data_IF_833308331936
#
_entry.id   IF_833308331936
#
_cell.length_a   1.000
_cell.length_b   1.000
_cell.length_c   1.000
_cell.angle_alpha   90.00
_cell.angle_beta   90.00
_cell.angle_gamma   90.00
#
_symmetry.space_group_name_H-M   'P 1'
#
loop_
_entity.id
_entity.type
_entity.pdbx_description
1 polymer ?
#
# COMPACT_ATOMS: atom_id res chain seq x y z
N UNK A 1 -0.56 -3.56 13.50
CA UNK A 1 -2.51 -4.21 12.08
C UNK A 1 -3.13 -4.72 13.19
N UNK A 2 -3.04 -5.88 13.55
CA UNK A 2 -4.00 -6.48 14.74
C UNK A 2 -5.12 -5.43 15.73
N UNK A 3 -4.25 -4.66 16.57
CA UNK A 3 -4.61 -3.91 17.53
C UNK A 3 -5.55 -2.58 17.03
N UNK A 4 -5.07 -1.99 15.54
CA UNK A 4 -5.36 -0.81 14.85
C UNK A 4 -6.67 -1.40 14.37
N UNK A 5 -7.19 -2.77 13.57
CA UNK A 5 -8.07 -3.25 13.02
C UNK A 5 -9.41 -3.30 14.27
N UNK A 6 -8.89 -3.89 15.59
CA UNK A 6 -9.64 -4.08 16.15
C UNK A 6 -10.34 -2.88 17.00
N UNK A 7 -9.30 -1.71 17.23
CA UNK A 7 -9.92 -0.52 17.43
C UNK A 7 -10.72 0.02 16.90
N UNK A 8 -10.55 0.00 15.40
CA UNK A 8 -11.31 0.90 14.55
C UNK A 8 -12.54 -0.07 14.11
N UNK A 9 -12.78 -1.23 14.20
CA UNK A 9 -13.68 -1.66 14.26
C UNK A 9 -14.91 -1.09 15.52
N UNK A 10 -14.28 -1.74 16.47
CA UNK A 10 -14.80 -1.21 18.13
C UNK A 10 -15.42 0.76 17.70
N UNK A 11 -14.39 1.16 17.12
CA UNK A 11 -15.02 2.68 16.95
C UNK A 11 -16.50 2.86 15.79
N UNK A 12 -16.93 2.21 14.53
CA UNK A 12 -17.77 2.13 14.13
C UNK A 12 -18.53 1.09 14.16
N UNK A 13 -18.73 0.24 15.46
CA UNK A 13 -19.98 -0.62 16.20
C UNK A 13 -20.48 0.54 16.78
N UNK A 14 -20.29 1.63 17.45
CA UNK A 14 -20.71 3.15 17.85
C UNK A 14 -21.68 3.98 17.04
N UNK A 15 -21.26 3.30 15.46
CA UNK A 15 -21.74 4.62 14.65
C UNK A 15 -22.69 4.16 13.15
N UNK A 16 -23.79 3.40 13.58
CA UNK A 16 -24.53 3.25 12.73
C UNK A 16 -25.10 3.66 11.67
N UNK A 17 -24.69 5.29 11.50
CA UNK A 17 -24.88 6.10 10.52
C UNK A 17 -24.15 6.31 9.36
N UNK A 18 -22.52 5.69 9.95
CA UNK A 18 -21.65 5.63 8.56
C UNK A 18 -21.30 4.00 8.47
N UNK A 19 -21.52 3.68 7.25
CA UNK A 19 -21.07 2.13 6.89
C UNK A 19 -19.32 1.89 7.00
N UNK A 20 -18.84 0.96 7.71
CA UNK A 20 -17.85 0.30 7.34
C UNK A 20 -17.64 -0.37 6.89
N UNK A 21 -16.79 -0.57 5.38
CA UNK A 21 -16.22 -1.85 4.72
C UNK A 21 -14.55 -2.36 4.60
N UNK A 22 -14.55 -2.98 5.40
CA UNK A 22 -13.53 -3.90 5.91
C UNK A 22 -12.63 -4.93 4.42
N UNK A 23 -11.86 -4.27 3.58
CA UNK A 23 -11.49 -5.31 2.64
C UNK A 23 -10.67 -6.16 3.33
N UNK A 24 -9.84 -7.38 3.24
CA UNK A 24 -8.98 -8.34 3.37
C UNK A 24 -8.40 -8.38 2.55
N UNK A 25 -7.01 -8.87 2.95
CA UNK A 25 -5.73 -8.70 1.36
C UNK A 25 -5.88 -10.13 0.38
N UNK A 26 -6.46 -10.11 -0.23
CA UNK A 26 -6.27 -11.64 -0.93
C UNK A 26 -5.06 -12.30 -1.40
N UNK A 27 -3.95 -11.78 -1.00
CA UNK A 27 -2.89 -12.40 -0.53
C UNK A 27 -2.83 -13.12 0.79
N UNK A 28 -3.33 -12.88 1.29
CA UNK A 28 -3.14 -13.50 2.71
C UNK A 28 -3.62 -14.72 2.84
N UNK A 29 -4.11 -15.29 1.67
CA UNK A 29 -4.32 -17.01 1.73
C UNK A 29 -2.87 -17.37 1.34
N UNK A 30 -2.05 -17.02 0.70
CA UNK A 30 -0.62 -17.22 0.68
C UNK A 30 0.49 -17.23 1.75
N UNK A 31 -0.27 -16.18 2.57
CA UNK A 31 0.89 -16.23 4.30
C UNK A 31 0.23 -17.10 5.26
N UNK A 32 1.15 -17.45 6.28
CA UNK A 32 1.35 -18.06 7.31
C UNK A 32 1.10 -17.23 8.34
N UNK A 33 0.18 -16.99 8.72
CA UNK A 33 -0.25 -16.00 10.24
C UNK A 33 -1.82 -16.00 10.72
N UNK A 34 -2.20 -15.02 11.71
CA UNK A 34 -3.26 -14.53 11.96
C UNK A 34 -4.05 -13.84 11.05
N UNK A 35 -5.31 -14.39 10.77
CA UNK A 35 -5.98 -14.08 9.95
C UNK A 35 -7.09 -12.49 10.52
N UNK A 36 -7.06 -11.81 9.53
CA UNK A 36 -7.76 -10.72 9.56
C UNK A 36 -9.47 -10.73 10.02
N UNK A 37 -9.31 -11.49 8.97
CA UNK A 37 -11.37 -12.39 9.12
C UNK A 37 -11.25 -12.90 10.37
N UNK A 38 -10.23 -13.33 11.36
CA UNK A 38 -10.82 -13.67 12.38
C UNK A 38 -10.38 -12.95 13.84
N UNK A 39 -9.50 -11.93 13.45
CA UNK A 39 -9.38 -10.54 14.03
C UNK A 39 -10.17 -10.22 14.56
N UNK A 40 -11.08 -9.62 13.08
CA UNK A 40 -12.30 -8.96 13.42
C UNK A 40 -13.07 -9.47 14.18
N UNK A 41 -13.64 -11.45 13.81
CA UNK A 41 -14.81 -11.73 14.33
C UNK A 41 -14.22 -11.84 15.54
N UNK A 42 -12.59 -11.86 16.72
CA UNK A 42 -12.89 -11.97 17.66
C UNK A 42 -13.20 -10.68 18.49
N UNK A 43 -13.17 -9.31 17.51
CA UNK A 43 -13.58 -8.65 18.51
C UNK A 43 -15.23 -8.54 18.22
N UNK A 44 -16.24 -8.78 17.30
CA UNK A 44 -17.53 -8.93 17.64
C UNK A 44 -17.90 -10.18 16.56
N UNK A 45 -18.21 -11.23 17.32
CA UNK A 45 -18.57 -12.74 16.70
C UNK A 45 -19.52 -12.57 15.39
N UNK A 46 -20.55 -11.10 15.76
CA UNK A 46 -21.56 -11.25 14.41
C UNK A 46 -21.30 -9.22 14.24
N UNK A 47 -21.02 -9.03 13.43
CA UNK A 47 -20.99 -7.84 13.07
C UNK A 47 -22.57 -6.96 12.84
N UNK A 48 -22.66 -5.91 12.79
CA UNK A 48 -23.79 -5.22 12.71
C UNK A 48 -24.18 -4.66 11.52
N UNK A 49 -24.89 -4.65 10.23
CA UNK A 49 -25.36 -3.81 9.08
C UNK A 49 -24.60 -3.45 8.36
N UNK A 50 -24.05 -2.04 9.18
CA UNK A 50 -23.13 -0.93 9.05
C UNK A 50 -21.86 -1.38 8.75
N UNK A 51 -21.27 -2.76 8.54
CA UNK A 51 -19.93 -2.99 9.18
C UNK A 51 -20.05 -4.44 7.77
N UNK A 52 -19.33 -4.35 7.00
CA UNK A 52 -19.40 -4.91 5.82
C UNK A 52 -17.40 -5.61 5.71
N UNK A 53 -17.59 -6.81 5.82
CA UNK A 53 -16.09 -7.65 5.96
C UNK A 53 -15.98 -8.32 4.29
N UNK A 54 -15.71 -8.11 3.69
CA UNK A 54 -14.57 -8.83 2.19
C UNK A 54 -13.47 -9.49 2.72
N UNK A 55 -13.86 -10.94 2.72
CA UNK A 55 -13.09 -11.86 2.77
C UNK A 55 -11.65 -12.05 1.38
N UNK A 56 -11.17 -12.45 1.79
CA UNK A 56 -9.48 -12.62 0.87
C UNK A 56 -10.32 -12.86 -0.69
N UNK A 57 -11.35 -14.15 -0.47
CA UNK A 57 -11.61 -14.89 -1.91
C UNK A 57 -13.00 -14.24 -1.97
N UNK A 58 -13.28 -13.03 -1.86
CA UNK A 58 -14.55 -12.61 -2.37
C UNK A 58 -14.17 -12.22 -3.68
N UNK A 59 -14.67 -11.82 -4.95
CA UNK A 59 -14.54 -11.17 -5.98
C UNK A 59 -15.44 -9.99 -6.18
N UNK A 60 -15.08 -9.25 -5.36
CA UNK A 60 -15.09 -7.47 -4.95
C UNK A 60 -13.62 -7.28 -5.72
N UNK A 61 -13.74 -6.08 -6.59
CA UNK A 61 -13.22 -4.92 -7.17
C UNK A 61 -13.10 -4.05 -6.39
N UNK A 62 -11.33 -3.76 -5.78
CA UNK A 62 -10.87 -2.54 -4.69
C UNK A 62 -11.01 -0.87 -5.39
N UNK A 63 -11.28 -0.80 -6.98
CA UNK A 63 -11.37 0.65 -7.85
C UNK A 63 -13.19 0.58 -7.06
N UNK A 64 -13.88 -0.43 -7.61
CA UNK A 64 -15.41 0.11 -7.23
C UNK A 64 -15.59 0.48 -5.76
N UNK A 65 -14.78 0.40 -4.89
CA UNK A 65 -14.73 0.59 -3.46
C UNK A 65 -14.03 2.08 -3.50
N UNK A 66 -13.24 2.00 -4.07
CA UNK A 66 -12.73 3.49 -3.95
C UNK A 66 -13.24 4.43 -4.40
N UNK A 67 -14.59 4.35 -5.59
CA UNK A 67 -14.93 5.44 -6.68
C UNK A 67 -16.11 5.80 -5.41
N UNK A 68 -16.67 5.19 -4.58
CA UNK A 68 -17.85 5.10 -3.58
C UNK A 68 -17.31 5.53 -2.26
N UNK A 69 -15.97 5.48 -1.87
CA UNK A 69 -15.70 6.03 -0.91
C UNK A 69 -15.17 7.54 -0.40
N UNK A 70 -15.69 7.76 0.92
CA UNK A 70 -15.58 9.07 1.41
C UNK A 70 -14.77 9.12 2.05
N UNK A 71 -13.67 8.00 2.68
CA UNK A 71 -12.71 7.89 3.36
C UNK A 71 -12.10 6.39 2.90
N UNK A 72 -10.46 6.68 3.13
CA UNK A 72 -9.62 5.46 2.83
C UNK A 72 -9.07 5.32 4.31
N UNK A 73 -8.94 4.36 5.19
CA UNK A 73 -8.35 3.60 6.36
C UNK A 73 -7.18 2.82 5.74
N UNK A 74 -5.89 2.89 5.83
CA UNK A 74 -4.82 1.91 5.76
C UNK A 74 -3.92 1.73 6.52
N UNK A 75 -3.37 1.05 6.46
CA UNK A 75 -2.17 0.37 7.22
C UNK A 75 -0.92 0.81 6.68
N UNK A 76 -0.72 0.03 5.51
CA UNK A 76 0.74 -0.15 4.84
C UNK A 76 0.50 -0.61 3.37
N UNK A 77 -0.86 -0.98 3.02
CA UNK A 77 -1.47 -1.42 1.37
C UNK A 77 -0.92 0.06 0.58
N UNK A 78 -0.29 -0.39 -0.50
CA UNK A 78 -0.51 0.91 -2.10
C UNK A 78 -1.84 1.34 -2.20
N UNK A 79 -3.29 0.90 -1.90
CA UNK A 79 -4.49 1.10 -2.10
C UNK A 79 -4.51 2.59 -1.45
N UNK A 80 -4.05 2.60 -0.15
CA UNK A 80 -3.80 4.27 0.30
C UNK A 80 -3.27 5.25 -0.57
N UNK A 81 -1.90 4.94 -1.41
CA UNK A 81 -1.85 5.79 -2.26
C UNK A 81 -2.62 6.05 -3.43
N UNK A 82 -3.09 4.83 -3.90
CA UNK A 82 -4.26 4.83 -5.16
C UNK A 82 -5.35 5.49 -4.88
N UNK A 83 -6.36 5.57 -3.35
CA UNK A 83 -7.44 6.28 -3.06
C UNK A 83 -6.78 8.18 -3.27
N UNK A 84 -5.65 8.41 -2.55
CA UNK A 84 -5.24 9.88 -2.59
C UNK A 84 -4.87 10.04 -4.27
N UNK A 85 -4.77 9.06 -4.81
CA UNK A 85 -4.64 9.46 -6.64
C UNK A 85 -6.05 9.89 -6.90
N UNK A 86 -6.77 9.49 -6.33
CA UNK A 86 -8.64 9.70 -6.96
C UNK A 86 -9.29 10.86 -6.08
N UNK A 87 -8.30 11.07 -5.05
CA UNK A 87 -8.70 12.66 -4.38
C UNK A 87 -9.79 11.85 -2.83
N UNK A 88 -9.55 10.51 -2.80
CA UNK A 88 -10.34 10.73 -1.58
C UNK A 88 -9.01 10.73 -0.10
N UNK A 89 -9.51 11.64 0.79
CA UNK A 89 -8.83 11.65 1.81
C UNK A 89 -8.08 10.40 2.59
N UNK A 90 -6.98 9.76 3.10
CA UNK A 90 -7.04 8.03 3.27
C UNK A 90 -6.09 9.01 4.66
N UNK A 91 -6.34 8.22 6.06
CA UNK A 91 -5.35 8.13 6.94
C UNK A 91 -4.92 6.92 6.91
N UNK A 92 -3.54 6.88 7.15
CA UNK A 92 -2.42 5.78 7.11
C UNK A 92 -2.25 5.58 8.43
N UNK A 93 -2.58 4.41 9.23
CA UNK A 93 -2.22 4.33 10.59
C UNK A 93 -0.93 3.42 10.41
N UNK A 94 -0.05 2.80 9.92
CA UNK A 94 1.24 2.26 9.55
C UNK A 94 2.40 3.22 9.34
N UNK A 95 3.76 2.14 9.29
CA UNK A 95 4.95 3.23 8.51
C UNK A 95 5.17 2.53 7.04
N UNK A 96 4.38 2.93 6.18
CA UNK A 96 4.77 3.05 5.01
C UNK A 96 5.40 3.75 3.84
N UNK A 97 6.00 3.38 2.40
CA UNK A 97 6.90 4.72 2.15
C UNK A 97 6.31 6.34 1.72
N UNK A 98 5.20 5.88 1.48
CA UNK A 98 4.38 7.15 1.30
C UNK A 98 3.51 8.10 2.23
N UNK A 99 3.92 7.74 3.37
CA UNK A 99 3.63 8.20 4.36
C UNK A 99 4.46 9.80 4.48
N UNK A 100 3.36 11.03 5.49
CA UNK A 100 4.45 12.24 5.39
C UNK A 100 4.73 13.26 3.92
N UNK A 101 4.04 12.38 3.00
CA UNK A 101 4.54 13.46 1.42
C UNK A 101 3.50 13.97 0.80
N UNK A 102 2.42 14.36 1.99
CA UNK A 102 1.53 15.51 1.64
C UNK A 102 0.26 15.14 1.04
N UNK A 103 -0.28 13.91 1.29
CA UNK A 103 -1.10 13.87 0.09
C UNK A 103 -0.96 12.72 1.49
N UNK A 104 -1.64 12.27 2.49
CA UNK A 104 -2.11 11.95 3.71
C UNK A 104 -2.19 12.58 5.04
N UNK A 105 -3.30 11.34 5.49
CA UNK A 105 -2.79 12.09 7.43
C UNK A 105 -2.59 10.65 8.04
N UNK A 106 -1.78 11.61 8.65
CA UNK A 106 -0.58 10.38 9.43
C UNK A 106 -1.00 10.28 10.54
N UNK A 107 -1.76 10.07 11.76
CA UNK A 107 -1.96 10.03 13.53
C UNK A 107 -0.77 9.39 13.97
N UNK A 108 -0.09 9.50 15.01
CA UNK A 108 0.95 9.15 15.39
C UNK A 108 0.31 8.73 16.68
N UNK A 109 -0.72 9.06 17.67
CA UNK A 109 -1.33 8.63 18.62
C UNK A 109 -2.80 7.94 18.35
N UNK A 110 -3.76 7.22 18.86
CA UNK A 110 -4.90 6.95 19.19
C UNK A 110 -5.73 8.37 19.52
N UNK A 111 -5.26 9.31 19.81
CA UNK A 111 -6.11 10.46 20.00
C UNK A 111 -6.45 11.10 18.95
N UNK A 112 -4.99 11.16 17.99
CA UNK A 112 -4.72 11.93 16.89
C UNK A 112 -5.94 11.10 15.84
N UNK A 113 -5.83 10.05 15.91
CA UNK A 113 -6.38 9.07 15.00
C UNK A 113 -7.64 9.14 14.92
N UNK A 114 -8.57 8.88 16.32
CA UNK A 114 -10.12 8.98 16.53
C UNK A 114 -10.33 10.31 16.51
N UNK A 115 -9.83 11.97 16.59
CA UNK A 115 -10.20 13.16 16.46
C UNK A 115 -10.07 13.18 14.93
N UNK A 116 -9.30 12.83 14.42
CA UNK A 116 -9.14 13.10 12.55
C UNK A 116 -10.27 12.26 11.90
N UNK A 117 -10.46 10.96 12.38
CA UNK A 117 -11.71 10.29 11.70
C UNK A 117 -12.93 10.71 12.41
N UNK A 118 -13.05 11.66 13.29
CA UNK A 118 -14.00 12.12 13.56
C UNK A 118 -14.65 13.53 12.96
N UNK A 119 -13.31 14.05 12.69
CA UNK A 119 -13.29 15.14 11.34
C UNK A 119 -13.60 14.59 10.40
N UNK A 120 -12.94 13.65 9.72
CA UNK A 120 -13.14 13.47 8.37
C UNK A 120 -14.59 12.87 7.79
N UNK A 121 -15.00 11.95 9.21
CA UNK A 121 -16.61 11.68 8.89
C UNK A 121 -17.88 12.43 8.85
N UNK A 122 -17.40 13.80 9.97
CA UNK A 122 -18.83 14.46 10.11
C UNK A 122 -18.62 15.28 8.68
N UNK A 123 -17.79 15.72 7.85
CA UNK A 123 -17.87 16.57 6.43
C UNK A 123 -16.71 15.55 5.81
N UNK A 124 -17.17 14.70 4.72
CA UNK A 124 -15.60 14.18 3.75
C UNK A 124 -15.95 14.92 2.58
N UNK A 125 -16.51 15.68 2.47
CA UNK A 125 -16.69 16.54 1.08
C UNK A 125 -15.75 17.56 1.31
N UNK A 126 -15.58 18.18 2.15
CA UNK A 126 -14.82 18.95 2.80
C UNK A 126 -13.36 18.83 2.81
N UNK A 127 -13.19 17.56 2.83
CA UNK A 127 -11.64 16.72 3.13
C UNK A 127 -11.48 16.01 2.16
N UNK A 128 -12.30 16.44 0.87
CA UNK A 128 -11.28 16.12 -0.28
C UNK A 128 -9.78 16.21 -1.04
N UNK A 129 -8.86 16.02 -1.03
CA UNK A 129 -7.69 15.69 -1.27
C UNK A 129 -7.68 17.29 -2.51
N UNK A 130 -6.92 18.64 -2.38
CA UNK A 130 -7.05 19.25 -3.27
C UNK A 130 -5.87 18.93 -4.61
N UNK A 131 -6.22 19.65 -5.36
CA UNK A 131 -4.83 19.08 -6.94
C UNK A 131 -3.73 19.25 -6.80
N UNK A 132 -3.30 19.94 -5.71
CA UNK A 132 -1.81 19.61 -6.06
C UNK A 132 -1.63 18.54 -4.60
N UNK A 133 -2.05 18.11 -3.44
CA UNK A 133 -1.83 16.66 -2.90
C UNK A 133 -2.31 16.03 -4.13
N UNK A 134 -3.22 15.45 -4.70
CA UNK A 134 -3.79 14.40 -5.96
C UNK A 134 -2.35 14.52 -6.94
N UNK A 135 -1.46 15.63 -7.30
CA UNK A 135 -0.53 15.63 -8.12
C UNK A 135 0.58 14.80 -7.36
N UNK A 136 0.94 15.24 -6.23
CA UNK A 136 1.75 14.60 -5.49
C UNK A 136 1.92 13.44 -5.38
N UNK A 137 0.77 12.56 -5.17
CA UNK A 137 0.16 11.09 -4.83
C UNK A 137 0.60 10.42 -6.15
N UNK A 138 0.06 11.29 -7.40
CA UNK A 138 0.78 10.71 -8.77
C UNK A 138 2.00 10.08 -9.21
N UNK A 139 2.19 12.10 -8.60
CA UNK A 139 4.38 12.19 -8.77
C UNK A 139 4.84 11.04 -7.29
N UNK A 140 4.37 11.12 -6.42
CA UNK A 140 4.87 10.02 -6.01
C UNK A 140 5.09 8.48 -6.23
N UNK A 141 3.65 7.98 -7.06
CA UNK A 141 3.80 6.76 -7.72
C UNK A 141 4.36 7.19 -9.20
N UNK A 142 4.14 7.75 -9.58
CA UNK A 142 5.26 7.28 -10.83
C UNK A 142 6.30 6.83 -10.51
N UNK A 143 7.02 8.12 -9.69
CA UNK A 143 8.53 7.91 -9.25
C UNK A 143 8.46 6.62 -8.01
N UNK A 144 7.65 5.87 -7.50
CA UNK A 144 7.73 4.61 -6.42
C UNK A 144 7.39 3.50 -8.18
N UNK A 145 6.93 3.57 -8.61
CA UNK A 145 6.87 2.49 -9.50
C UNK A 145 7.60 2.39 -10.86
N UNK A 146 7.88 3.57 -11.56
CA UNK A 146 8.26 3.49 -12.74
C UNK A 146 9.70 4.20 -12.03
N UNK A 147 9.96 4.86 -11.70
CA UNK A 147 11.76 5.57 -11.71
C UNK A 147 12.59 5.30 -10.14
N UNK A 148 12.10 4.65 -9.25
CA UNK A 148 12.82 3.91 -8.11
C UNK A 148 13.12 2.77 -8.82
N UNK A 149 12.52 1.50 -9.20
CA UNK A 149 12.51 0.07 -9.29
C UNK A 149 14.18 -0.44 -10.36
N UNK A 150 15.04 -0.86 -10.05
CA UNK A 150 16.40 -0.95 -10.33
C UNK A 150 16.02 -2.25 -10.88
N UNK A 151 16.91 -2.02 -12.30
CA UNK A 151 16.54 -3.86 -12.75
C UNK A 151 17.67 -4.96 -12.05
N UNK A 152 16.88 -6.12 -11.98
CA UNK A 152 17.60 -6.67 -10.88
C UNK A 152 17.74 -8.12 -11.01
N UNK A 153 18.59 -9.29 -11.11
CA UNK A 153 18.84 -10.70 -11.98
C UNK A 153 17.88 -11.45 -11.53
N UNK A 154 17.38 -11.15 -10.30
CA UNK A 154 16.70 -12.56 -8.94
C UNK A 154 15.02 -11.89 -9.05
N UNK A 155 13.98 -12.33 -9.18
CA UNK A 155 12.74 -12.18 -8.95
C UNK A 155 12.56 -12.68 -7.43
N UNK A 156 12.17 -11.72 -6.24
CA UNK A 156 11.76 -12.47 -5.07
C UNK A 156 11.41 -13.49 -4.94
N UNK A 157 9.94 -13.97 -5.70
CA UNK A 157 9.11 -14.79 -5.41
C UNK A 157 9.86 -16.01 -6.34
N UNK A 158 10.82 -16.03 -7.39
CA UNK A 158 11.42 -17.38 -8.23
C UNK A 158 12.31 -17.20 -7.91
N UNK A 159 13.48 -16.97 -6.77
CA UNK A 159 14.84 -16.37 -6.29
C UNK A 159 15.58 -17.71 -6.98
N UNK A 160 15.27 -18.69 -6.21
CA UNK A 160 16.41 -19.97 -6.56
C UNK A 160 16.32 -20.31 -8.01
N UNK A 161 15.27 -20.12 -8.98
CA UNK A 161 15.03 -20.67 -10.40
C UNK A 161 15.65 -19.52 -11.47
N UNK A 162 15.40 -18.30 -10.90
CA UNK A 162 16.32 -17.67 -11.69
C UNK A 162 17.80 -17.42 -11.25
N UNK A 163 18.19 -17.78 -9.87
CA UNK A 163 19.70 -17.96 -9.36
C UNK A 163 20.12 -19.11 -10.38
N UNK A 164 19.45 -20.16 -10.72
CA UNK A 164 19.90 -21.42 -11.30
C UNK A 164 20.31 -20.98 -13.05
N UNK A 165 19.22 -20.34 -13.52
CA UNK A 165 18.99 -19.80 -14.72
C UNK A 165 20.05 -18.53 -15.32
N UNK A 166 20.51 -17.68 -13.93
CA UNK A 166 21.25 -16.74 -13.87
C UNK A 166 21.90 -16.67 -12.64
N UNK A 167 23.00 -17.39 -12.92
CA UNK A 167 23.75 -18.07 -11.64
C UNK A 167 25.10 -16.48 -11.78
N UNK A 168 25.27 -16.04 -10.15
CA UNK A 168 26.23 -14.64 -10.04
C UNK A 168 27.39 -14.48 -10.87
N UNK A 169 28.26 -15.65 -10.94
CA UNK A 169 29.27 -15.13 -11.98
C UNK A 169 29.16 -15.00 -13.56
N UNK A 170 27.80 -15.36 -14.00
CA UNK A 170 27.17 -15.54 -15.35
C UNK A 170 26.93 -13.68 -15.36
N UNK A 171 26.30 -13.66 -14.32
CA UNK A 171 25.81 -12.18 -13.90
C UNK A 171 26.93 -11.15 -14.14
N UNK A 172 27.73 -11.52 -13.35
CA UNK A 172 29.19 -10.47 -13.27
C UNK A 172 30.03 -10.30 -14.50
N UNK A 173 29.75 -10.99 -15.13
CA UNK A 173 31.05 -11.56 -16.58
C UNK A 173 30.54 -12.02 -17.79
N UNK A 174 29.02 -11.63 -17.34
CA UNK A 174 28.12 -12.05 -19.49
C UNK A 174 27.62 -10.66 -20.10
N UNK A 175 27.28 -11.08 -20.52
CA UNK A 175 27.13 -9.93 -21.83
C UNK A 175 25.76 -9.01 -20.69
N UNK A 176 25.05 -9.83 -19.96
CA UNK A 176 24.12 -9.05 -19.05
C UNK A 176 24.40 -8.26 -17.88
N UNK A 177 25.90 -8.28 -17.79
CA UNK A 177 27.06 -7.63 -16.66
C UNK A 177 26.67 -5.60 -16.91
N UNK A 178 26.24 -5.46 -17.69
CA UNK A 178 26.27 -4.11 -18.01
C UNK A 178 24.75 -3.61 -17.73
N UNK A 179 23.67 -4.48 -17.66
CA UNK A 179 22.33 -4.36 -17.42
C UNK A 179 22.54 -4.02 -15.82
N UNK A 180 22.73 -5.06 -15.29
CA UNK A 180 22.82 -4.96 -13.62
C UNK A 180 23.65 -4.66 -13.06
N UNK A 181 25.30 -4.04 -13.88
CA UNK A 181 26.16 -3.29 -13.18
C UNK A 181 25.88 -2.33 -12.12
N UNK A 182 24.97 -1.51 -12.69
CA UNK A 182 24.58 -0.17 -12.19
C UNK A 182 24.00 -0.09 -10.63
N UNK A 183 23.12 -1.46 -10.96
CA UNK A 183 22.17 -1.66 -9.74
C UNK A 183 23.35 -2.40 -8.50
N UNK A 184 24.27 -2.91 -8.62
CA UNK A 184 25.17 -3.71 -8.18
C UNK A 184 26.19 -2.45 -7.38
N UNK A 185 26.18 -1.67 -8.30
CA UNK A 185 27.27 -0.37 -7.78
C UNK A 185 26.51 0.42 -6.72
N UNK A 186 25.24 0.61 -6.93
CA UNK A 186 24.49 1.19 -5.96
C UNK A 186 24.00 0.75 -4.73
N UNK A 187 24.43 -0.84 -5.13
CA UNK A 187 24.16 -1.72 -3.72
C UNK A 187 25.16 -1.94 -2.88
N UNK A 188 26.40 -1.55 -3.68
CA UNK A 188 28.28 -1.58 -2.75
C UNK A 188 28.03 0.53 -2.36
N UNK A 189 27.45 1.06 -2.49
CA UNK A 189 27.67 2.41 -1.65
C UNK A 189 27.76 3.48 -3.14
N UNK A 190 27.99 3.25 -3.77
CA UNK A 190 27.81 4.51 -4.73
C UNK A 190 26.31 5.29 -5.28
N UNK A 191 26.24 6.37 -5.09
CA UNK A 191 24.85 7.32 -5.41
C UNK A 191 23.92 6.96 -6.65
N UNK A 192 22.66 7.04 -6.29
CA UNK A 192 22.39 6.89 -7.18
C UNK A 192 21.85 8.28 -8.31
N UNK A 193 22.47 8.07 -9.45
CA UNK A 193 22.33 8.94 -10.38
C UNK A 193 21.05 8.71 -11.20
N UNK A 194 20.32 10.10 -11.03
CA UNK A 194 18.64 10.28 -11.55
C UNK A 194 18.83 10.58 -12.81
N UNK A 195 19.70 11.00 -13.53
CA UNK A 195 20.14 11.97 -14.85
C UNK A 195 20.13 10.84 -16.17
N UNK A 196 20.54 9.61 -15.69
CA UNK A 196 20.71 8.43 -16.52
C UNK A 196 19.15 7.90 -17.20
N UNK A 197 19.19 7.96 -18.49
CA UNK A 197 18.72 7.32 -19.26
C UNK A 197 18.57 5.82 -18.65
N UNK A 198 17.17 4.82 -18.46
CA UNK A 198 17.18 3.63 -18.43
C UNK A 198 17.22 3.02 -19.55
N UNK A 199 18.19 2.48 -19.99
CA UNK A 199 17.97 1.20 -21.13
C UNK A 199 16.97 -0.13 -20.94
N UNK A 200 16.02 0.02 -21.24
CA UNK A 200 15.19 -1.48 -21.75
C UNK A 200 16.14 -2.55 -22.17
N UNK A 201 16.99 -2.70 -21.83
CA UNK A 201 17.57 -3.89 -22.13
C UNK A 201 17.15 -5.15 -21.37
N UNK A 202 16.14 -5.69 -21.92
CA UNK A 202 16.18 -6.83 -21.76
C UNK A 202 17.52 -8.28 -22.09
N UNK A 203 18.02 -8.69 -21.43
CA UNK A 203 18.89 -10.15 -21.68
C UNK A 203 17.82 -11.13 -21.88
N UNK A 204 17.94 -11.85 -22.76
CA UNK A 204 16.91 -12.97 -23.10
C UNK A 204 17.75 -14.28 -22.11
#
# INVERSE_FOLDING_TARGET
MAEWISRTVQYFIGRPDIQLVIRVHPGEVLTHGQSMVDVVHEVLPRLPENIRLIKPKDEINTYDLIDVADVGLVYTTTVGMEMAMTGVPVVVAGQTHYRGRGFTHDPDSWVSYYKLLGLLLEHPEEHRLNREQVTEAWHYAYRFFFEYPQPFPWHLVRLWDDYKARPLEKVLQGECSEQYARTFRYLVGEPIDWSLERGNGQCD
#
